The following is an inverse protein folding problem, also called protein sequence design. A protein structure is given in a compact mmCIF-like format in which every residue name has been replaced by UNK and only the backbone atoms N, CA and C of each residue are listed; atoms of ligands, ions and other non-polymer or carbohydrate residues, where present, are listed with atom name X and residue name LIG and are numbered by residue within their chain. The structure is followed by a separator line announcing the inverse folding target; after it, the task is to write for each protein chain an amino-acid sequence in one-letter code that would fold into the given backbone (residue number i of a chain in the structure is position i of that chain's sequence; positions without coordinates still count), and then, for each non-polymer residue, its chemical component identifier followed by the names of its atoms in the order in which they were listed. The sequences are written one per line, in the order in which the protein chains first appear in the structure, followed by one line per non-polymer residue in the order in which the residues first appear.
data_IF_919214714318
#
_entry.id   IF_919214714318
#
_cell.length_a   1.000
_cell.length_b   1.000
_cell.length_c   1.000
_cell.angle_alpha   90.00
_cell.angle_beta   90.00
_cell.angle_gamma   90.00
#
_symmetry.space_group_name_H-M   'P 1'
#
loop_
_entity.id
_entity.type
_entity.pdbx_description
1 polymer ?
#
# COMPACT_ATOMS: atom_id res chain seq x y z
N UNK A 1 9.62 -16.83 21.63
CA UNK A 1 9.36 -17.75 20.32
C UNK A 1 7.92 -16.91 20.00
N UNK A 2 7.38 -16.02 20.49
CA UNK A 2 6.24 -15.30 19.93
C UNK A 2 6.53 -14.36 19.10
N UNK A 3 7.94 -13.79 19.54
CA UNK A 3 8.09 -12.24 18.49
C UNK A 3 7.89 -12.78 17.16
N UNK A 4 8.24 -14.60 16.50
CA UNK A 4 8.55 -14.21 15.34
C UNK A 4 7.10 -14.35 14.12
N UNK A 5 6.04 -14.38 15.07
CA UNK A 5 4.63 -14.44 14.21
C UNK A 5 3.98 -13.13 14.24
N UNK A 6 3.73 -11.90 14.62
CA UNK A 6 3.46 -10.76 13.96
C UNK A 6 4.35 -9.94 13.66
N UNK A 7 5.84 -10.43 13.27
CA UNK A 7 6.40 -9.08 12.18
C UNK A 7 5.40 -8.83 11.06
N UNK A 8 4.20 -8.04 11.45
CA UNK A 8 3.08 -7.73 10.52
C UNK A 8 3.58 -7.06 9.40
N UNK A 9 2.90 -7.21 8.58
CA UNK A 9 2.81 -6.28 7.03
C UNK A 9 2.98 -4.95 6.62
N UNK A 10 3.03 -4.27 8.31
CA UNK A 10 3.42 -2.78 7.73
C UNK A 10 4.10 -2.12 7.49
N UNK A 11 5.23 -2.56 6.44
CA UNK A 11 6.19 -2.21 6.07
C UNK A 11 6.39 -1.56 4.33
N UNK A 12 4.75 -1.92 3.81
CA UNK A 12 4.85 -1.38 2.96
C UNK A 12 2.75 -1.11 2.70
N UNK A 13 2.83 0.07 2.81
CA UNK A 13 1.51 0.40 2.61
C UNK A 13 1.37 1.87 1.66
N UNK A 14 1.19 1.40 0.48
CA UNK A 14 0.80 2.58 -0.45
C UNK A 14 -0.89 2.88 0.03
N UNK A 15 -0.74 4.59 0.45
CA UNK A 15 -1.94 4.72 0.92
C UNK A 15 -2.83 5.14 -0.84
N UNK A 16 -3.55 3.51 -1.78
CA UNK A 16 -4.17 4.70 -2.98
C UNK A 16 -5.55 5.66 -2.50
N UNK A 17 -4.45 6.86 -2.83
CA UNK A 17 -5.41 8.04 -2.21
C UNK A 17 -6.52 8.16 -3.16
N UNK A 18 -7.67 8.24 -3.10
CA UNK A 18 -8.53 8.82 -3.38
C UNK A 18 -9.20 8.98 -5.02
N UNK A 19 -9.94 7.42 -4.89
CA UNK A 19 -10.84 7.39 -6.16
C UNK A 19 -11.81 8.31 -6.00
N UNK A 20 -12.13 9.04 -6.96
CA UNK A 20 -13.42 9.98 -7.25
C UNK A 20 -13.37 10.54 -9.10
N UNK A 21 -14.62 9.97 -9.53
CA UNK A 21 -14.84 10.66 -10.83
C UNK A 21 -16.34 11.04 -10.53
N UNK A 22 -16.71 12.21 -11.45
CA UNK A 22 -17.72 12.51 -11.54
C UNK A 22 -19.14 12.02 -11.24
N UNK A 23 -20.28 12.40 -10.85
CA UNK A 23 -21.37 12.17 -10.38
C UNK A 23 -22.85 12.69 -11.36
N UNK A 24 -24.04 12.27 -11.18
CA UNK A 24 -24.73 12.28 -11.87
C UNK A 24 -26.36 11.12 -11.63
N UNK A 25 -27.45 11.72 -10.91
CA UNK A 25 -28.34 10.13 -11.01
C UNK A 25 -28.90 9.40 -11.70
N UNK A 26 -28.19 8.98 -12.76
CA UNK A 26 -28.35 8.37 -14.09
C UNK A 26 -27.64 6.95 -13.62
N UNK A 27 -28.76 5.60 -13.88
CA UNK A 27 -27.99 4.11 -13.91
C UNK A 27 -26.40 4.38 -14.60
N UNK A 28 -25.58 4.06 -14.30
CA UNK A 28 -24.17 4.00 -14.73
C UNK A 28 -23.83 2.69 -15.46
N UNK A 29 -23.78 2.60 -16.81
CA UNK A 29 -23.65 1.23 -17.59
C UNK A 29 -22.02 0.79 -17.36
N UNK A 30 -21.20 -0.31 -17.19
CA UNK A 30 -19.70 -0.18 -17.65
C UNK A 30 -19.29 0.33 -18.43
N UNK A 31 -20.23 0.73 -19.58
CA UNK A 31 -19.57 1.42 -20.95
C UNK A 31 -19.26 3.00 -20.66
N UNK A 32 -20.17 3.56 -19.40
CA UNK A 32 -19.65 5.24 -19.03
C UNK A 32 -18.94 4.95 -18.51
N UNK A 33 -18.74 3.81 -17.38
CA UNK A 33 -17.07 3.74 -16.39
C UNK A 33 -16.22 3.29 -16.67
N UNK A 34 -16.33 2.85 -18.11
CA UNK A 34 -14.66 2.65 -18.76
C UNK A 34 -14.82 3.55 -19.39
N UNK A 35 -15.78 4.57 -20.36
CA UNK A 35 -15.32 5.82 -20.73
C UNK A 35 -15.18 7.02 -20.49
N UNK A 36 -15.20 7.14 -19.10
CA UNK A 36 -14.56 8.08 -17.85
C UNK A 36 -13.31 7.61 -17.54
N UNK A 37 -13.21 7.07 -16.95
CA UNK A 37 -11.93 6.34 -17.43
C UNK A 37 -10.99 6.59 -18.41
N UNK A 38 -11.22 6.44 -19.14
CA UNK A 38 -10.43 6.61 -20.65
C UNK A 38 -10.47 8.51 -20.83
N UNK A 39 -11.63 8.99 -20.32
CA UNK A 39 -11.87 10.56 -20.89
C UNK A 39 -10.39 11.22 -18.99
N UNK A 40 -10.19 10.51 -18.71
CA UNK A 40 -9.79 11.07 -17.40
C UNK A 40 -8.22 10.55 -17.83
N UNK A 41 -8.00 9.89 -18.20
CA UNK A 41 -6.85 9.54 -19.04
C UNK A 41 -6.30 10.68 -19.92
N UNK A 42 -7.52 10.71 -21.02
CA UNK A 42 -7.20 11.74 -21.80
C UNK A 42 -6.72 12.80 -21.64
N UNK A 43 -7.12 13.49 -20.82
CA UNK A 43 -7.43 14.76 -19.48
C UNK A 43 -5.77 14.81 -18.73
N UNK A 44 -4.99 13.94 -18.59
CA UNK A 44 -3.83 13.96 -18.13
C UNK A 44 -4.23 13.81 -16.40
N UNK A 45 -5.22 13.44 -16.15
CA UNK A 45 -5.59 12.93 -14.85
C UNK A 45 -5.22 11.89 -14.20
N UNK A 46 -4.33 11.64 -13.49
CA UNK A 46 -3.98 10.37 -12.86
C UNK A 46 -4.36 9.42 -12.40
N UNK A 47 -5.65 9.49 -11.62
CA UNK A 47 -6.52 8.60 -11.15
C UNK A 47 -6.59 7.85 -12.44
N UNK A 48 -7.50 8.47 -13.98
CA UNK A 48 -7.84 7.75 -15.11
C UNK A 48 -6.69 6.82 -15.94
N UNK A 49 -5.67 7.91 -15.67
CA UNK A 49 -4.09 6.84 -15.49
C UNK A 49 -3.92 5.77 -14.68
N UNK A 50 -4.16 5.53 -13.86
CA UNK A 50 -4.33 4.14 -12.92
C UNK A 50 -5.22 3.02 -13.14
N UNK A 51 -6.74 3.67 -13.30
CA UNK A 51 -7.62 2.71 -13.79
C UNK A 51 -7.28 2.44 -15.38
N UNK A 52 -7.06 2.91 -16.15
CA UNK A 52 -6.26 2.55 -17.62
C UNK A 52 -5.11 1.50 -17.11
N UNK A 53 -3.69 1.83 -16.38
CA UNK A 53 -3.16 0.44 -16.25
C UNK A 53 -3.70 -0.71 -15.45
N UNK A 54 -4.33 -0.42 -14.99
CA UNK A 54 -4.83 -1.36 -13.94
C UNK A 54 -6.18 -2.00 -14.85
N UNK A 55 -6.84 -2.01 -15.63
CA UNK A 55 -7.75 -2.20 -17.00
C UNK A 55 -6.76 -3.17 -18.03
N UNK A 56 -5.88 -2.81 -18.29
CA UNK A 56 -4.94 -3.35 -19.41
C UNK A 56 -3.54 -3.82 -18.71
N UNK A 57 -3.13 -4.01 -17.62
CA UNK A 57 -2.16 -4.78 -17.08
C UNK A 57 -2.54 -6.14 -15.81
N UNK A 58 -4.14 -5.35 -14.70
CA UNK A 58 -4.92 -6.40 -14.22
C UNK A 58 -6.04 -6.25 -14.29
N UNK A 59 -6.85 -6.61 -15.21
CA UNK A 59 -8.18 -6.96 -15.71
C UNK A 59 -8.94 -7.49 -14.79
N UNK A 60 -8.45 -8.58 -14.35
CA UNK A 60 -9.62 -9.01 -13.32
C UNK A 60 -9.55 -7.81 -12.09
N UNK A 61 -8.76 -7.24 -11.43
CA UNK A 61 -8.97 -6.35 -10.64
C UNK A 61 -9.27 -5.16 -10.72
N UNK A 62 -9.46 -5.02 -11.99
CA UNK A 62 -10.18 -3.62 -12.78
C UNK A 62 -11.61 -3.78 -12.75
N UNK A 63 -12.14 -5.26 -12.99
CA UNK A 63 -13.54 -5.65 -13.52
C UNK A 63 -13.81 -6.19 -12.00
N UNK A 64 -13.49 -6.55 -10.71
CA UNK A 64 -13.96 -6.46 -9.54
C UNK A 64 -14.18 -4.67 -8.92
N UNK A 65 -13.23 -3.95 -9.11
CA UNK A 65 -13.37 -3.02 -8.51
C UNK A 65 -14.70 -1.93 -9.49
N UNK A 66 -14.83 -2.07 -10.83
CA UNK A 66 -15.61 -1.19 -11.67
C UNK A 66 -17.13 -2.47 -11.19
N UNK A 67 -17.46 -3.60 -10.58
CA UNK A 67 -18.44 -4.25 -10.76
C UNK A 67 -18.60 -3.96 -8.68
N UNK A 68 -17.83 -3.89 -8.05
CA UNK A 68 -18.12 -2.95 -6.68
C UNK A 68 -19.04 -1.71 -6.92
N UNK A 69 -18.18 -0.64 -7.62
CA UNK A 69 -18.18 0.88 -7.89
C UNK A 69 -19.81 0.99 -8.46
N UNK A 70 -19.94 0.07 -9.47
CA UNK A 70 -21.68 0.45 -10.29
C UNK A 70 -22.72 -0.03 -9.14
N UNK A 71 -22.40 -1.41 -8.22
CA UNK A 71 -23.44 -2.05 -7.68
C UNK A 71 -23.43 -0.90 -6.32
N UNK A 72 -22.36 -0.06 -5.51
CA UNK A 72 -22.83 1.37 -4.70
C UNK A 72 -23.39 2.13 -5.49
N UNK A 73 -23.07 2.53 -6.31
CA UNK A 73 -23.56 3.65 -7.48
C UNK A 73 -25.13 3.10 -7.31
N UNK A 74 -25.62 2.32 -8.02
CA UNK A 74 -26.75 1.68 -8.23
C UNK A 74 -27.66 1.86 -7.27
N UNK A 75 -27.47 1.76 -6.02
CA UNK A 75 -28.09 2.32 -4.75
C UNK A 75 -27.93 3.24 -4.02
N UNK A 76 -27.54 4.18 -4.92
CA UNK A 76 -27.98 6.02 -4.67
C UNK A 76 -27.04 6.86 -4.27
N UNK A 77 -25.92 5.65 -4.35
CA UNK A 77 -24.43 6.22 -3.84
C UNK A 77 -23.59 7.35 -5.06
N UNK A 78 -23.31 8.79 -4.69
CA UNK A 78 -22.18 9.28 -5.68
C UNK A 78 -21.15 8.69 -6.09
N UNK A 79 -20.65 9.05 -7.78
CA UNK A 79 -19.69 8.01 -8.33
C UNK A 79 -18.79 7.68 -7.16
N UNK A 80 -18.44 9.20 -6.64
CA UNK A 80 -17.31 9.37 -5.70
C UNK A 80 -16.95 8.57 -4.35
N UNK A 81 -18.30 8.26 -3.66
CA UNK A 81 -18.95 8.02 -2.52
C UNK A 81 -19.07 6.13 -3.03
N UNK A 82 -19.11 5.86 -3.80
CA UNK A 82 -19.23 4.44 -4.82
C UNK A 82 -17.93 4.08 -5.03
N UNK A 83 -16.93 4.51 -5.73
CA UNK A 83 -15.61 4.73 -5.82
C UNK A 83 -14.60 4.83 -4.87
N UNK A 84 -14.80 5.22 -4.14
CA UNK A 84 -14.74 5.15 -2.15
C UNK A 84 -14.56 3.74 -1.48
N UNK A 85 -16.19 3.82 -1.67
CA UNK A 85 -16.55 2.47 -0.77
C UNK A 85 -15.95 0.99 -1.88
N UNK A 86 -15.49 1.04 -2.92
CA UNK A 86 -14.95 -0.19 -4.08
C UNK A 86 -13.59 -0.29 -3.85
N UNK A 87 -12.90 1.01 -3.32
CA UNK A 87 -11.26 0.71 -3.44
C UNK A 87 -11.14 0.35 -1.70
N UNK A 88 -11.93 0.53 -0.65
CA UNK A 88 -12.11 0.28 0.87
C UNK A 88 -12.22 -0.92 0.58
N UNK A 89 -13.14 -1.34 0.18
CA UNK A 89 -13.46 -3.30 0.25
C UNK A 89 -12.63 -4.01 -1.06
N UNK A 90 -11.87 -3.27 -1.86
CA UNK A 90 -10.61 -3.79 -2.58
C UNK A 90 -9.56 -3.19 -2.36
N UNK A 91 -9.25 -3.06 -0.81
CA UNK A 91 -7.97 -2.46 -0.39
C UNK A 91 -7.19 -3.76 -0.29
N UNK A 92 -7.49 -4.92 0.05
CA UNK A 92 -6.69 -5.79 0.75
C UNK A 92 -5.88 -6.87 -0.79
N UNK A 93 -6.82 -6.70 -1.64
CA UNK A 93 -6.66 -7.15 -3.13
C UNK A 93 -5.34 -6.02 -3.60
N UNK A 94 -5.78 -4.76 -3.71
CA UNK A 94 -4.81 -3.63 -4.63
C UNK A 94 -3.71 -3.90 -3.87
N UNK A 95 -3.56 -3.47 -2.37
CA UNK A 95 -2.18 -4.10 -1.30
C UNK A 95 -1.33 -5.11 -1.17
N UNK A 96 -2.25 -6.20 -1.77
CA UNK A 96 -1.96 -7.90 -1.93
C UNK A 96 -0.84 -7.74 -3.88
N UNK A 97 -1.87 -7.34 -4.29
CA UNK A 97 -0.95 -6.64 -5.67
C UNK A 97 0.02 -5.45 -5.92
N UNK A 98 0.21 -4.88 -5.21
CA UNK A 98 1.12 -4.09 -4.89
C UNK A 98 2.82 -4.46 -4.34
N UNK A 99 2.36 -5.14 -3.58
CA UNK A 99 3.16 -6.67 -2.78
C UNK A 99 3.65 -7.09 -4.23
N UNK A 100 3.14 -7.87 -4.82
CA UNK A 100 3.64 -8.80 -6.01
C UNK A 100 4.34 -7.84 -6.80
N UNK A 101 3.99 -6.57 -7.30
CA UNK A 101 4.92 -5.91 -8.06
C UNK A 101 6.42 -5.33 -7.50
N UNK A 102 6.51 -5.25 -5.89
CA UNK A 102 7.26 -4.84 -5.55
C UNK A 102 8.15 -5.69 -5.03
N UNK A 103 7.99 -7.05 -4.80
CA UNK A 103 8.99 -8.03 -4.75
C UNK A 103 9.75 -8.13 -6.17
N UNK A 104 9.11 -7.59 -7.37
CA UNK A 104 10.05 -7.52 -8.82
C UNK A 104 10.70 -6.41 -9.08
N UNK A 105 10.35 -5.51 -8.04
CA UNK A 105 10.65 -3.85 -8.76
C UNK A 105 12.24 -3.75 -8.46
N UNK A 106 12.72 -2.78 -9.47
CA UNK A 106 14.17 -2.94 -10.14
C UNK A 106 14.39 -1.61 -8.76
N UNK A 107 15.81 -1.89 -8.53
CA UNK A 107 16.69 -1.14 -7.35
C UNK A 107 16.35 0.31 -7.49
N UNK A 108 16.30 0.96 -8.88
CA UNK A 108 15.91 2.60 -9.23
C UNK A 108 14.10 2.78 -8.94
N UNK A 109 13.35 1.46 -8.81
CA UNK A 109 12.17 2.25 -8.77
C UNK A 109 11.61 1.64 -7.23
N UNK A 110 12.92 0.83 -6.61
CA UNK A 110 12.73 0.69 -5.07
C UNK A 110 13.48 2.09 -4.36
N UNK A 111 14.54 2.42 -5.04
CA UNK A 111 14.85 4.41 -4.71
C UNK A 111 13.87 5.26 -3.95
N UNK A 112 13.27 5.24 -5.33
CA UNK A 112 11.53 6.01 -5.57
C UNK A 112 10.79 5.73 -4.05
N UNK A 113 10.69 4.60 -4.02
CA UNK A 113 9.20 3.90 -3.36
C UNK A 113 9.79 4.48 -1.92
N UNK A 114 11.04 4.43 -1.41
CA UNK A 114 11.99 4.04 -0.15
C UNK A 114 11.38 5.91 -0.02
N UNK A 115 11.89 6.28 -1.11
CA UNK A 115 11.67 8.14 -0.96
C UNK A 115 10.51 8.45 -0.50
N UNK A 116 9.24 8.27 -1.48
CA UNK A 116 7.94 8.49 -1.14
C UNK A 116 7.64 8.16 -0.01
N UNK A 117 7.65 7.10 0.54
CA UNK A 117 7.18 6.43 1.98
C UNK A 117 8.07 7.16 3.03
N UNK A 118 9.18 7.25 2.59
CA UNK A 118 9.94 8.65 4.05
C UNK A 118 9.59 9.45 3.88
N UNK A 119 9.40 10.68 2.85
CA UNK A 119 8.28 11.59 3.05
C UNK A 119 6.82 11.50 3.65
N UNK A 120 6.42 10.70 3.07
CA UNK A 120 4.89 10.29 3.73
C UNK A 120 4.61 10.30 5.02
N UNK A 121 5.68 9.30 5.15
CA UNK A 121 5.59 9.25 6.88
C UNK A 121 6.40 10.50 7.79
N UNK A 122 7.32 10.86 7.47
CA UNK A 122 8.06 11.99 8.13
C UNK A 122 6.45 13.18 8.20
N UNK A 123 5.91 14.06 6.71
CA UNK A 123 4.81 14.84 6.96
C UNK A 123 4.04 14.23 7.82
N UNK A 124 3.17 13.06 7.81
CA UNK A 124 2.33 12.58 8.50
C UNK A 124 2.25 12.51 10.06
N UNK A 125 3.69 12.11 10.16
CA UNK A 125 4.37 12.45 11.79
C UNK A 125 4.15 13.85 12.22
N UNK A 126 4.76 14.83 11.58
CA UNK A 126 4.26 16.12 11.88
C UNK A 126 3.34 16.19 12.51
N UNK A 127 2.55 15.75 11.57
CA UNK A 127 1.20 16.35 11.38
C UNK A 127 -0.22 15.89 12.42
N UNK A 128 0.16 14.35 12.15
CA UNK A 128 -1.06 13.40 13.15
C UNK A 128 -0.14 12.15 13.01
N UNK A 129 0.39 11.71 14.45
CA UNK A 129 1.19 9.97 14.90
C UNK A 129 -0.31 9.34 14.15
N UNK A 130 -1.73 9.84 14.12
CA UNK A 130 -2.87 9.14 13.88
C UNK A 130 -2.86 8.23 12.73
N UNK A 131 -2.79 9.56 11.98
CA UNK A 131 -2.71 9.22 10.70
C UNK A 131 -1.54 8.42 9.68
N UNK A 132 -0.52 8.86 10.29
CA UNK A 132 0.62 8.42 10.34
C UNK A 132 0.62 6.76 10.16
N UNK A 133 -0.11 6.18 11.40
CA UNK A 133 -0.30 5.31 11.54
C UNK A 133 -1.43 4.23 11.09
N UNK A 134 -2.48 5.21 10.89
CA UNK A 134 -3.57 4.93 9.82
C UNK A 134 -2.51 4.17 8.20
N UNK A 135 -1.75 5.20 7.93
CA UNK A 135 -1.05 5.00 6.91
C UNK A 135 -0.20 4.14 6.48
N UNK A 136 0.36 3.55 7.58
CA UNK A 136 0.82 2.39 7.93
C UNK A 136 0.34 1.28 7.83
N UNK A 137 -0.68 1.06 8.59
CA UNK A 137 -1.13 0.07 8.38
C UNK A 137 -2.33 -0.18 6.80
N UNK A 138 -1.78 0.40 6.34
CA UNK A 138 -2.12 0.42 4.57
C UNK A 138 -3.36 1.11 4.38
N UNK A 139 -4.07 2.10 4.93
CA UNK A 139 -5.24 3.14 5.05
C UNK A 139 -4.86 4.74 4.57
N UNK A 140 -5.64 4.97 3.81
CA UNK A 140 -5.40 6.36 3.16
C UNK A 140 -5.70 7.69 4.34
N UNK A 141 -4.64 8.59 4.23
CA UNK A 141 -5.62 9.71 5.77
C UNK A 141 -6.53 9.77 5.42
N UNK A 142 -7.31 10.01 6.72
CA UNK A 142 -8.63 10.49 6.70
C UNK A 142 -8.74 11.64 5.96
N UNK A 143 -7.74 12.76 5.76
CA UNK A 143 -7.84 13.79 5.62
C UNK A 143 -6.92 14.07 4.23
N UNK A 144 -6.58 14.02 3.36
CA UNK A 144 -6.08 14.02 2.48
C UNK A 144 -4.95 15.29 2.19
N UNK A 145 -5.50 16.40 2.27
CA UNK A 145 -4.81 17.95 2.63
C UNK A 145 -3.28 17.44 3.39
N UNK A 146 -3.43 16.76 3.71
CA UNK A 146 -2.21 16.51 5.46
C UNK A 146 -1.07 16.06 4.31
N UNK A 147 -0.92 15.69 3.15
CA UNK A 147 -0.01 15.62 2.11
C UNK A 147 -0.33 16.11 0.75
N UNK A 148 0.59 17.15 0.59
CA UNK A 148 1.09 18.14 -0.84
C UNK A 148 0.80 17.30 -1.58
N UNK A 149 0.44 18.08 -2.67
CA UNK A 149 -0.41 17.53 -3.99
C UNK A 149 0.87 16.86 -5.04
N UNK A 150 2.05 17.46 -4.75
CA UNK A 150 3.26 16.52 -5.29
C UNK A 150 3.58 15.40 -4.72
N UNK A 151 3.50 14.88 -3.50
CA UNK A 151 3.90 13.92 -2.98
C UNK A 151 2.86 12.78 -3.48
N UNK A 152 1.34 13.45 -3.59
CA UNK A 152 0.60 12.31 -3.90
C UNK A 152 0.41 12.07 -5.50
N UNK A 153 1.06 12.98 -5.91
CA UNK A 153 1.46 13.14 -7.45
C UNK A 153 2.57 11.66 -7.88
N UNK A 154 3.49 12.06 -7.13
CA UNK A 154 4.56 11.33 -6.96
C UNK A 154 4.31 9.55 -6.65
N UNK A 155 3.82 9.61 -5.71
CA UNK A 155 3.17 8.23 -4.91
C UNK A 155 2.37 7.46 -6.02
N UNK A 156 1.53 7.94 -6.70
CA UNK A 156 0.74 7.85 -7.96
C UNK A 156 1.41 7.22 -9.41
N UNK A 157 2.24 8.04 -10.03
CA UNK A 157 3.13 7.60 -11.14
C UNK A 157 4.24 6.41 -10.20
N UNK A 158 4.59 6.59 -9.34
CA UNK A 158 4.89 5.36 -8.61
C UNK A 158 4.27 4.06 -8.77
N UNK A 159 2.73 4.23 -8.90
CA UNK A 159 1.93 2.87 -8.40
C UNK A 159 2.13 2.49 -10.08
N UNK A 160 1.50 4.18 -10.73
CA UNK A 160 1.41 3.40 -12.89
C UNK A 160 3.14 2.75 -12.84
N UNK A 161 4.14 2.96 -12.71
CA UNK A 161 5.42 3.03 -12.97
C UNK A 161 5.24 1.20 -12.72
N UNK A 162 4.93 0.86 -11.41
CA UNK A 162 4.36 -0.74 -11.07
C UNK A 162 4.16 -1.38 -11.66
N UNK A 163 2.83 -0.91 -11.83
CA UNK A 163 1.58 -1.95 -12.82
C UNK A 163 2.40 -1.95 -14.29
N UNK A 164 2.83 -0.92 -14.71
CA UNK A 164 3.61 -1.27 -16.07
C UNK A 164 5.14 -1.92 -16.22
N UNK A 165 5.46 -2.46 -14.76
CA UNK A 165 7.18 -3.19 -14.88
C UNK A 165 6.67 -4.33 -15.70
N UNK A 166 8.04 -4.52 -16.16
CA UNK A 166 8.08 -5.92 -16.77
C UNK A 166 7.92 -7.31 -15.83
N UNK A 167 7.07 -7.97 -16.19
CA UNK A 167 6.57 -9.00 -15.50
C UNK A 167 7.92 -10.01 -15.58
N UNK A 168 8.82 -9.84 -16.43
CA UNK A 168 9.84 -10.55 -16.30
C UNK A 168 11.21 -10.41 -15.41
N UNK A 169 10.44 -9.57 -14.37
CA UNK A 169 11.86 -8.77 -13.51
C UNK A 169 11.54 -9.58 -12.64
N UNK A 170 10.58 -11.20 -12.34
CA UNK A 170 10.45 -11.42 -11.62
C UNK A 170 11.64 -12.76 -10.97
N UNK A 171 12.82 -12.47 -11.33
CA UNK A 171 13.73 -13.24 -11.07
C UNK A 171 15.15 -11.91 -10.25
N UNK A 172 14.85 -11.22 -9.83
CA UNK A 172 15.35 -10.53 -8.74
C UNK A 172 15.64 -10.73 -7.62
N UNK A 173 16.52 -10.67 -7.02
CA UNK A 173 16.79 -11.01 -5.53
C UNK A 173 16.35 -10.24 -5.09
N UNK A 174 15.81 -11.28 -3.76
CA UNK A 174 14.92 -11.06 -2.48
C UNK A 174 15.22 -11.38 -1.28
N UNK A 175 15.47 -10.17 0.06
CA UNK A 175 16.09 -11.26 1.11
C UNK A 175 15.26 -12.23 1.75
N UNK A 176 15.85 -13.18 2.19
CA UNK A 176 15.19 -14.16 3.07
C UNK A 176 14.63 -13.85 3.96
N UNK A 177 13.29 -14.46 4.95
CA UNK A 177 12.64 -14.22 6.00
C UNK A 177 13.99 -14.34 7.16
N UNK A 178 14.82 -14.75 7.06
CA UNK A 178 16.03 -15.07 8.03
C UNK A 178 16.89 -13.65 8.01
N UNK A 179 17.40 -13.24 6.73
CA UNK A 179 18.07 -12.02 6.60
C UNK A 179 17.10 -10.86 6.57
N UNK A 180 15.89 -10.38 6.65
CA UNK A 180 15.46 -10.03 7.39
C UNK A 180 14.94 -9.74 8.78
N UNK A 181 14.87 -10.42 9.37
CA UNK A 181 14.45 -10.94 10.18
C UNK A 181 15.74 -10.36 11.63
N UNK A 182 17.10 -11.18 11.00
CA UNK A 182 18.58 -10.63 11.01
C UNK A 182 18.59 -8.89 11.28
N UNK A 183 18.57 -8.27 9.73
CA UNK A 183 18.94 -6.86 9.74
C UNK A 183 17.66 -6.42 11.00
N UNK A 184 16.80 -6.63 10.92
CA UNK A 184 15.50 -5.53 11.98
C UNK A 184 15.97 -5.92 13.26
N UNK A 185 16.35 -6.87 13.66
CA UNK A 185 16.63 -7.34 14.82
C UNK A 185 18.23 -6.45 15.31
N UNK A 186 19.27 -6.37 14.19
CA UNK A 186 20.15 -5.63 14.35
C UNK A 186 19.75 -4.13 14.54
N UNK A 187 18.91 -3.55 13.66
CA UNK A 187 18.67 -2.43 13.86
C UNK A 187 17.83 -1.94 14.43
N UNK A 188 17.27 -2.74 15.32
CA UNK A 188 16.11 -2.02 16.83
C UNK A 188 17.64 -2.07 18.02
N UNK A 189 18.37 -2.41 17.99
CA UNK A 189 19.38 -2.09 18.90
C UNK A 189 20.51 -1.03 18.50
N UNK A 190 19.96 -0.40 17.42
CA UNK A 190 20.79 0.63 16.92
C UNK A 190 20.04 2.25 16.89
N UNK A 191 18.64 1.75 16.79
CA UNK A 191 17.49 2.71 16.61
C UNK A 191 16.42 1.76 17.59
N UNK A 192 16.52 2.56 19.23
CA UNK A 192 15.24 2.22 20.22
C UNK A 192 14.09 2.11 19.73
N UNK A 193 13.16 3.51 18.67
CA UNK A 193 12.51 3.81 18.04
C UNK A 193 12.16 2.22 17.24
N UNK A 194 12.91 1.77 16.35
CA UNK A 194 12.53 0.72 15.75
C UNK A 194 12.13 -0.23 16.72
N UNK A 195 13.36 -0.51 17.99
CA UNK A 195 12.86 -1.45 18.94
C UNK A 195 11.32 -1.69 19.31
N UNK A 196 10.96 0.16 20.03
CA UNK A 196 9.69 0.22 20.34
C UNK A 196 8.47 -0.51 19.18
N UNK A 197 8.73 0.40 17.97
CA UNK A 197 7.55 -0.21 16.73
C UNK A 197 7.23 -2.04 16.83
N UNK A 198 8.55 -2.48 17.00
CA UNK A 198 8.16 -4.02 16.75
C UNK A 198 7.70 -4.53 18.03
N UNK A 199 7.82 -3.96 19.27
CA UNK A 199 7.14 -4.26 20.34
C UNK A 199 5.23 -4.19 20.07
N UNK A 200 5.04 -2.92 19.40
CA UNK A 200 4.34 -2.69 19.16
C UNK A 200 3.39 -3.32 18.11
N UNK A 201 4.04 -3.80 16.91
CA UNK A 201 3.61 -4.60 16.23
C UNK A 201 3.24 -5.88 16.73
N UNK A 202 4.10 -6.41 17.57
CA UNK A 202 3.65 -7.62 18.43
C UNK A 202 2.60 -7.71 19.33
N UNK A 203 1.94 -6.35 19.59
CA UNK A 203 0.79 -6.41 20.08
C UNK A 203 -0.25 -6.97 19.52
N UNK A 204 -1.43 -7.66 20.57
CA UNK A 204 -2.76 -7.86 19.88
C UNK A 204 -3.41 -6.79 18.94
N UNK A 205 -3.30 -5.47 20.40
CA UNK A 205 -4.24 -4.01 19.77
C UNK A 205 -3.11 -3.36 19.99
N UNK A 206 -3.08 -1.82 19.23
CA UNK A 206 -2.61 -0.91 19.58
C UNK A 206 -3.09 -0.08 20.34
N UNK A 207 -2.27 0.33 21.40
CA UNK A 207 -3.13 1.85 22.37
C UNK A 207 -3.00 3.26 21.63
N UNK A 208 -4.06 3.57 22.06
CA UNK A 208 -3.96 5.28 21.01
C UNK A 208 -2.66 5.92 21.63
N UNK A 209 -1.71 5.43 22.05
CA UNK A 209 -0.20 6.38 22.78
C UNK A 209 0.66 5.54 21.67
N UNK A 210 0.52 4.53 21.01
CA UNK A 210 0.99 3.98 20.62
C UNK A 210 1.58 4.13 18.78
N UNK A 211 0.35 5.24 18.43
CA UNK A 211 0.99 6.05 17.15
C UNK A 211 1.93 6.36 16.93
N UNK A 212 2.44 7.10 17.60
CA UNK A 212 4.22 8.12 17.51
C UNK A 212 4.98 6.81 17.26
N UNK A 213 5.27 5.98 18.14
CA UNK A 213 6.31 5.17 18.42
C UNK A 213 6.23 4.64 17.08
N UNK A 214 5.12 4.14 16.26
CA UNK A 214 4.84 3.25 15.43
C UNK A 214 5.67 4.38 14.18
N UNK A 215 5.11 5.55 14.06
CA UNK A 215 5.85 6.40 13.42
C UNK A 215 6.74 6.16 13.07
N UNK A 216 7.50 6.63 14.17
CA UNK A 216 9.02 7.23 14.42
C UNK A 216 9.70 5.80 13.80
N UNK A 217 9.41 4.60 14.58
CA UNK A 217 10.16 3.53 14.34
C UNK A 217 10.09 3.30 12.56
N UNK A 218 9.00 3.39 11.86
CA UNK A 218 8.95 3.26 10.65
C UNK A 218 9.83 4.32 9.92
N UNK A 219 9.65 5.32 10.10
CA UNK A 219 10.54 6.51 9.56
C UNK A 219 12.19 6.16 9.78
N UNK A 220 12.63 5.82 11.38
CA UNK A 220 13.77 5.52 11.18
C UNK A 220 14.21 4.02 10.26
N UNK A 221 13.16 2.73 10.25
CA UNK A 221 13.47 2.13 9.28
C UNK A 221 13.93 2.46 7.54
N UNK A 222 12.65 3.08 7.22
CA UNK A 222 13.02 3.51 5.48
C UNK A 222 13.77 4.22 5.63
N UNK A 223 14.39 5.26 6.52
CA UNK A 223 15.66 5.77 6.49
C UNK A 223 16.87 5.51 6.61
N UNK A 224 16.85 3.80 7.66
CA UNK A 224 18.14 3.20 7.44
C UNK A 224 18.24 2.50 6.47
N UNK A 225 17.24 2.36 5.82
CA UNK A 225 17.07 1.52 4.72
C UNK A 225 17.71 2.32 3.14
N UNK A 226 17.52 3.88 3.29
CA UNK A 226 18.21 4.85 2.41
C UNK A 226 19.44 4.95 2.66
N UNK A 227 20.37 4.52 3.65
CA UNK A 227 21.47 4.07 3.47
C UNK A 227 22.30 3.40 2.95
N UNK A 228 21.15 2.40 3.17
CA UNK A 228 21.84 1.12 2.17
C UNK A 228 22.66 1.27 1.10
N UNK A 229 23.93 0.61 0.33
CA UNK A 229 23.64 0.69 -1.54
C UNK A 229 22.56 0.00 -2.20
N UNK A 230 22.29 0.55 -3.25
CA UNK A 230 21.65 0.60 -3.88
C UNK A 230 20.54 -1.00 -4.18
N UNK A 231 22.21 -2.02 -4.29
CA UNK A 231 21.39 -2.93 -4.47
C UNK A 231 20.71 -3.91 -2.86
N UNK A 232 22.23 -3.59 -2.10
CA UNK A 232 21.57 -4.29 -0.55
C UNK A 232 20.33 -3.51 -0.48
N UNK A 233 19.97 -2.62 -0.61
CA UNK A 233 18.30 -2.00 -0.12
C UNK A 233 17.44 -2.46 -0.84
N UNK A 234 17.88 -2.85 -1.91
CA UNK A 234 16.86 -3.76 -3.01
C UNK A 234 16.23 -4.90 -2.74
N UNK A 235 17.49 -5.68 -2.64
CA UNK A 235 17.57 -7.46 -1.55
C UNK A 235 16.59 -6.98 -0.35
N UNK A 236 16.92 -5.83 0.62
CA UNK A 236 16.37 -5.64 1.84
C UNK A 236 14.55 -5.37 1.64
N UNK A 237 14.44 -4.26 0.68
CA UNK A 237 13.29 -4.15 0.49
C UNK A 237 12.45 -4.78 -0.47
N UNK A 238 12.58 -5.83 -1.20
CA UNK A 238 11.72 -7.08 -1.96
C UNK A 238 11.72 -7.69 -0.73
N UNK A 239 12.89 -8.33 -0.12
CA UNK A 239 12.24 -9.12 1.46
C UNK A 239 11.42 -8.99 2.43
N UNK A 240 11.10 -7.99 2.44
CA UNK A 240 10.37 -6.78 3.20
C UNK A 240 8.93 -7.28 2.53
N UNK A 241 8.52 -6.63 1.44
CA UNK A 241 7.42 -7.07 0.97
C UNK A 241 6.91 -8.28 0.33
N UNK A 242 8.24 -9.56 0.25
CA UNK A 242 8.03 -10.80 0.09
C UNK A 242 7.26 -11.39 1.27
N UNK A 243 7.92 -11.02 2.85
CA UNK A 243 7.39 -11.10 3.59
C UNK A 243 6.03 -10.71 4.17
N UNK A 244 5.35 -9.45 4.06
CA UNK A 244 4.65 -8.78 4.20
C UNK A 244 3.53 -9.46 3.53
N UNK A 245 3.72 -9.97 2.33
CA UNK A 245 2.46 -10.87 1.12
C UNK A 245 2.66 -11.84 1.60
N UNK A 246 3.63 -12.65 2.07
CA UNK A 246 3.25 -14.18 3.12
C UNK A 246 2.02 -14.17 4.12
N UNK A 247 2.38 -12.99 4.97
CA UNK A 247 1.32 -12.63 6.00
C UNK A 247 0.38 -12.92 6.04
N UNK A 248 0.03 -12.16 4.90
CA UNK A 248 -1.26 -11.43 4.29
C UNK A 248 -2.10 -12.99 4.18
N UNK A 249 -1.70 -13.68 2.98
CA UNK A 249 -1.90 -14.87 2.31
C UNK A 249 -2.03 -16.16 3.67
N UNK A 250 -1.44 -15.95 4.44
CA UNK A 250 -1.41 -16.56 5.96
C UNK A 250 -2.45 -16.69 6.64
N UNK A 251 -3.23 -15.36 7.21
CA UNK A 251 -3.90 -14.23 7.51
C UNK A 251 -5.54 -14.79 6.85
N UNK A 252 -5.69 -14.39 5.43
CA UNK A 252 -6.24 -15.04 4.30
C UNK A 252 -7.24 -16.46 4.99
N UNK A 253 -6.11 -17.86 4.71
CA UNK A 253 -6.14 -18.75 4.38
C UNK A 253 -6.98 -19.19 5.79
N UNK A 254 -6.34 -18.44 6.87
CA UNK A 254 -7.05 -18.67 7.93
C UNK A 254 -8.43 -18.21 8.39
N UNK A 255 -8.81 -17.12 8.10
CA UNK A 255 -10.25 -16.46 8.00
C UNK A 255 -10.90 -16.85 7.13
N UNK A 256 -10.57 -17.67 6.08
CA UNK A 256 -11.54 -18.30 5.14
C UNK A 256 -11.68 -19.46 5.85
N UNK A 257 -11.08 -20.38 6.54
CA UNK A 257 -11.33 -21.82 7.16
C UNK A 257 -12.07 -21.61 8.66
N UNK A 258 -12.34 -19.92 9.14
CA UNK A 258 -13.18 -20.36 10.39
C UNK A 258 -14.70 -19.64 9.63
N UNK A 259 -14.77 -19.10 8.26
CA UNK A 259 -15.95 -18.50 7.93
C UNK A 259 -16.80 -20.08 7.04
N UNK A 260 -15.66 -21.07 6.63
CA UNK A 260 -16.60 -22.46 6.42
C UNK A 260 -16.59 -23.46 7.28
N UNK A 261 -16.76 -23.35 8.62
CA UNK A 261 -16.90 -23.97 9.45
C UNK A 261 -17.67 -23.64 10.60
N UNK A 262 -18.37 -22.00 9.85
CA UNK A 262 -19.35 -21.49 10.63
C UNK A 262 -20.77 -21.58 9.94
#
# INVERSE_FOLDING_TARGET
MVARARFKAALLAFSIVGLSACGGGQTVTPEMFDAEVQRLSDSGDMYGEVFLALKTRRPELYNDFRRIAQREFNNGRSLRDSSRVASMRMRDKFLGEILELSKAASDETVDEVIDVMLDTYTILGEKSAKECARNIDGLPPEKIELLPRELRQRETELVIKLLNAPQTAANRRAASRKEVVNWMQNLAKLEPEVGQMLHILAKEKRGKKDDQALCDGMIATYKRLSYKKSTERGVLFRGLALMALQERLHIRNTTESEDENA
#
